data_IF_476100991584
#
_entry.id   IF_476100991584
#
_cell.length_a   1.000
_cell.length_b   1.000
_cell.length_c   1.000
_cell.angle_alpha   90.00
_cell.angle_beta   90.00
_cell.angle_gamma   90.00
#
_symmetry.space_group_name_H-M   'P 1'
#
loop_
_entity.id
_entity.type
_entity.pdbx_description
1 polymer ?
#
# COMPACT_ATOMS: atom_id res chain seq x y z
N UNK A 1 -15.19 4.33 2.36
CA UNK A 1 -14.85 5.53 2.24
C UNK A 1 -14.31 5.55 0.39
N UNK A 2 -14.48 6.94 -0.06
CA UNK A 2 -13.69 6.65 -1.87
C UNK A 2 -12.25 7.65 -1.49
N UNK A 3 -11.46 6.93 -2.54
CA UNK A 3 -10.06 7.01 -2.67
C UNK A 3 -9.69 8.29 -2.30
N UNK A 4 -10.47 9.36 -2.44
CA UNK A 4 -10.82 10.99 -2.53
C UNK A 4 -10.63 11.19 -0.69
N UNK A 5 -11.13 10.80 -0.15
CA UNK A 5 -12.03 10.76 1.55
C UNK A 5 -10.61 10.56 2.29
N UNK A 6 -9.85 9.44 2.21
CA UNK A 6 -9.08 8.63 3.26
C UNK A 6 -7.96 9.59 3.44
N UNK A 7 -7.34 10.45 2.71
CA UNK A 7 -5.93 11.12 3.14
C UNK A 7 -6.73 12.72 4.37
N UNK A 8 -8.22 13.07 3.62
CA UNK A 8 -8.73 13.93 4.36
C UNK A 8 -9.15 13.32 5.81
N UNK A 9 -9.67 11.97 6.05
CA UNK A 9 -10.23 11.43 6.75
C UNK A 9 -9.27 10.96 8.70
N UNK A 10 -7.71 10.44 7.47
CA UNK A 10 -6.79 9.40 7.91
C UNK A 10 -5.56 10.58 7.84
N UNK A 11 -5.32 11.95 7.94
CA UNK A 11 -4.38 12.87 7.62
C UNK A 11 -3.14 12.77 8.68
N UNK A 12 -2.78 12.19 9.83
CA UNK A 12 -2.07 11.86 10.77
C UNK A 12 -1.23 10.37 9.57
N UNK A 13 -1.77 9.48 9.80
CA UNK A 13 -1.57 8.21 9.28
C UNK A 13 -0.89 8.19 7.77
N UNK A 14 -1.46 8.91 6.80
CA UNK A 14 -0.89 9.21 5.90
C UNK A 14 0.58 9.70 5.90
N UNK A 15 0.08 10.97 6.52
CA UNK A 15 1.54 11.62 6.75
C UNK A 15 2.61 11.30 7.36
N UNK A 16 2.36 10.20 8.46
CA UNK A 16 2.96 9.62 9.31
C UNK A 16 4.48 8.37 7.89
N UNK A 17 3.07 7.95 7.54
CA UNK A 17 3.18 6.94 6.32
C UNK A 17 4.86 7.73 5.45
N UNK A 18 3.93 8.71 4.56
CA UNK A 18 4.77 9.83 3.28
C UNK A 18 5.89 9.57 4.22
N UNK A 19 6.52 10.53 4.83
CA UNK A 19 7.33 11.13 6.27
C UNK A 19 8.09 9.79 6.06
N UNK A 20 7.69 8.94 7.16
CA UNK A 20 8.59 7.99 6.99
C UNK A 20 9.33 7.38 6.02
N UNK A 21 8.41 6.87 4.93
CA UNK A 21 9.08 6.57 3.49
C UNK A 21 10.19 7.10 2.71
N UNK A 22 9.45 8.77 2.94
CA UNK A 22 10.64 9.59 2.44
C UNK A 22 12.37 10.03 3.50
N UNK A 23 11.89 9.67 4.87
CA UNK A 23 13.39 9.48 5.71
C UNK A 23 14.02 8.17 5.44
N UNK A 24 13.56 7.14 5.33
CA UNK A 24 14.08 5.85 5.14
C UNK A 24 14.62 5.57 3.40
N UNK A 25 14.14 6.63 2.77
CA UNK A 25 14.67 6.60 1.17
C UNK A 25 13.88 5.92 0.45
N UNK A 26 12.86 5.23 0.94
CA UNK A 26 11.89 4.21 0.07
C UNK A 26 11.28 4.83 -0.40
N UNK A 27 11.34 5.06 -2.53
CA UNK A 27 9.97 4.97 -3.08
C UNK A 27 8.85 4.40 -2.90
N UNK A 28 7.79 5.16 -2.74
CA UNK A 28 6.13 4.56 -2.55
C UNK A 28 5.19 5.29 -4.09
N UNK A 29 3.69 4.58 -4.34
CA UNK A 29 3.12 5.31 -4.48
C UNK A 29 2.49 5.86 -3.64
N UNK A 30 2.32 6.38 -2.12
CA UNK A 30 1.71 6.81 -1.29
C UNK A 30 1.76 8.29 -1.50
N UNK A 31 2.90 9.29 -2.13
CA UNK A 31 2.66 10.48 -2.11
C UNK A 31 1.68 10.76 -3.44
N UNK A 32 1.33 9.61 -4.30
CA UNK A 32 0.72 10.22 -5.53
C UNK A 32 -1.15 9.88 -4.76
N UNK A 33 -1.24 9.59 -3.81
CA UNK A 33 -2.68 9.65 -2.83
C UNK A 33 -2.98 10.97 -2.47
N UNK A 34 -2.64 11.72 -2.39
CA UNK A 34 -2.54 12.98 -1.95
C UNK A 34 -3.47 14.24 -3.14
N UNK A 35 -3.24 13.74 -4.41
CA UNK A 35 -3.66 14.34 -5.73
C UNK A 35 -5.15 13.52 -5.64
N UNK A 36 -5.72 12.55 -4.73
CA UNK A 36 -6.96 12.34 -4.78
C UNK A 36 -7.86 13.25 -4.19
N UNK A 37 -7.31 13.86 -2.83
CA UNK A 37 -7.65 14.41 -2.00
C UNK A 37 -8.25 15.78 -2.20
N UNK A 38 -9.68 16.65 -2.02
CA UNK A 38 -10.30 18.03 -2.43
C UNK A 38 -9.29 18.77 -1.43
N UNK A 39 -9.15 18.18 0.10
CA UNK A 39 -8.37 19.53 1.09
C UNK A 39 -7.13 19.54 0.33
N UNK A 40 -6.40 18.87 -0.09
CA UNK A 40 -5.06 18.99 -0.22
C UNK A 40 -4.64 19.79 -1.91
N UNK A 41 -6.13 19.89 -2.74
CA UNK A 41 -5.77 20.32 -4.18
C UNK A 41 -6.47 21.51 -4.16
N UNK A 42 -6.98 22.00 -2.76
CA UNK A 42 -7.69 23.86 -3.07
C UNK A 42 -6.56 24.07 -2.43
N UNK A 43 -5.11 24.32 -3.20
CA UNK A 43 -4.32 25.89 -3.47
C UNK A 43 -3.10 25.63 -3.34
N UNK A 44 -2.87 24.62 -3.10
CA UNK A 44 -1.48 23.87 -3.90
C UNK A 44 -0.94 23.21 -4.98
N UNK A 45 -1.19 23.51 -5.76
CA UNK A 45 -1.72 22.74 -7.22
C UNK A 45 0.12 23.17 -7.63
N UNK A 46 0.38 24.12 -7.81
CA UNK A 46 2.06 24.29 -7.96
C UNK A 46 3.21 23.73 -7.22
N UNK A 47 3.10 23.29 -6.06
CA UNK A 47 4.29 22.65 -5.59
C UNK A 47 3.80 20.99 -5.13
N UNK A 48 3.39 20.43 -5.87
CA UNK A 48 2.89 19.12 -6.07
C UNK A 48 3.48 18.32 -7.59
N UNK A 49 4.02 19.29 -8.47
CA UNK A 49 4.18 18.94 -9.57
C UNK A 49 4.85 18.19 -10.14
N UNK A 50 5.99 17.67 -9.40
CA UNK A 50 6.90 16.99 -9.90
C UNK A 50 7.21 15.45 -9.61
N UNK A 51 6.04 15.00 -9.60
CA UNK A 51 6.00 13.63 -9.37
C UNK A 51 5.20 12.78 -10.71
N UNK A 52 6.14 11.79 -11.26
CA UNK A 52 5.74 11.61 -12.84
C UNK A 52 4.05 11.23 -12.81
N UNK A 53 3.85 11.33 -13.86
CA UNK A 53 2.32 11.40 -14.78
C UNK A 53 2.40 9.67 -14.66
N UNK A 54 3.39 8.94 -14.97
CA UNK A 54 2.82 7.30 -15.17
C UNK A 54 2.52 6.83 -13.55
N UNK A 55 3.29 7.14 -12.71
CA UNK A 55 2.98 7.03 -11.14
C UNK A 55 1.62 7.11 -10.31
N UNK A 56 1.05 7.89 -11.17
CA UNK A 56 -0.67 8.11 -11.02
C UNK A 56 -1.51 7.40 -11.51
N UNK A 57 -0.79 6.98 -13.02
CA UNK A 57 -1.64 6.07 -13.93
C UNK A 57 -1.72 4.76 -13.39
N UNK A 58 -0.41 4.46 -12.57
CA UNK A 58 -0.05 2.86 -11.94
C UNK A 58 -1.10 2.99 -10.66
N UNK A 59 -0.87 3.96 -10.15
CA UNK A 59 -1.75 3.90 -8.59
C UNK A 59 -3.16 3.90 -8.62
N UNK A 60 -3.57 4.51 -9.94
CA UNK A 60 -5.32 4.09 -10.33
C UNK A 60 -5.67 2.98 -10.69
N UNK A 61 -4.47 2.39 -11.78
CA UNK A 61 -4.53 0.60 -11.96
C UNK A 61 -4.50 -0.71 -10.57
N UNK A 62 -3.92 0.22 -10.00
CA UNK A 62 -3.95 -0.60 -8.65
C UNK A 62 -5.11 -0.78 -7.74
N UNK A 63 -5.94 0.54 -7.66
CA UNK A 63 -6.66 0.76 -6.74
C UNK A 63 -7.84 -0.17 -7.64
N UNK A 64 -7.91 0.17 -8.86
CA UNK A 64 -9.18 -0.51 -9.64
C UNK A 64 -8.83 -1.84 -9.34
N UNK A 65 -7.97 -2.60 -9.84
CA UNK A 65 -7.86 -4.14 -9.38
C UNK A 65 -8.36 -4.41 -7.87
N UNK A 66 -7.39 -3.86 -7.06
CA UNK A 66 -7.61 -4.04 -5.64
C UNK A 66 -9.54 -3.71 -5.30
N UNK A 67 -10.30 -2.92 -5.86
CA UNK A 67 -11.88 -3.16 -5.76
C UNK A 67 -12.54 -3.94 -6.62
N UNK A 68 -11.85 -4.97 -7.83
CA UNK A 68 -12.22 -6.19 -7.79
C UNK A 68 -11.69 -7.30 -7.21
N UNK A 69 -11.67 -7.31 -6.17
CA UNK A 69 -10.59 -8.29 -5.17
C UNK A 69 -9.71 -8.99 -5.83
N UNK A 70 -8.78 -8.24 -7.05
CA UNK A 70 -7.68 -8.98 -7.40
C UNK A 70 -6.46 -8.22 -6.57
N UNK A 71 -5.54 -9.15 -5.97
CA UNK A 71 -4.05 -9.11 -5.33
C UNK A 71 -3.00 -9.39 -6.14
N UNK A 72 -3.39 -10.42 -7.31
CA UNK A 72 -2.27 -10.90 -8.23
C UNK A 72 -1.52 -9.86 -8.88
N UNK A 73 -2.55 -9.00 -9.45
CA UNK A 73 -1.86 -7.80 -10.49
C UNK A 73 -1.30 -6.96 -9.90
N UNK A 74 -1.85 -6.16 -8.63
CA UNK A 74 -1.12 -5.37 -8.02
C UNK A 74 0.35 -5.37 -7.54
N UNK A 75 0.39 -6.96 -6.71
CA UNK A 75 1.87 -7.88 -6.82
C UNK A 75 2.49 -7.59 -8.22
N UNK A 76 2.35 -8.27 -9.05
CA UNK A 76 3.18 -7.63 -9.94
C UNK A 76 3.53 -6.68 -10.86
N UNK A 77 2.58 -5.43 -10.93
CA UNK A 77 2.72 -4.44 -11.13
C UNK A 77 3.41 -3.74 -9.89
N UNK A 78 3.46 -3.78 -8.86
CA UNK A 78 4.46 -2.91 -7.71
C UNK A 78 5.85 -3.86 -8.38
N UNK A 79 6.14 -4.65 -8.57
CA UNK A 79 7.33 -5.36 -8.95
C UNK A 79 7.55 -4.94 -9.84
N UNK A 80 7.28 -4.26 -10.76
CA UNK A 80 7.81 -4.00 -12.24
C UNK A 80 8.12 -2.76 -12.27
N UNK A 81 7.58 -1.90 -11.02
CA UNK A 81 7.67 -0.36 -10.72
C UNK A 81 9.27 -0.45 -10.36
N UNK A 82 9.57 -1.70 -9.24
CA UNK A 82 10.80 -1.83 -8.56
C UNK A 82 11.65 -1.64 -9.10
N UNK A 83 11.57 -1.92 -10.54
CA UNK A 83 12.72 -2.61 -11.85
C UNK A 83 13.06 -0.90 -12.56
N UNK A 84 12.01 0.14 -12.23
CA UNK A 84 12.20 1.57 -13.32
C UNK A 84 13.23 2.47 -12.51
N UNK A 85 13.18 2.32 -11.09
CA UNK A 85 13.80 3.05 -10.08
C UNK A 85 15.30 2.30 -9.89
N UNK A 86 15.97 3.39 -9.36
CA UNK A 86 17.76 3.27 -9.30
C UNK A 86 17.58 1.99 -8.38
N UNK A 87 18.49 1.19 -7.87
CA UNK A 87 18.32 0.18 -6.99
C UNK A 87 18.79 0.31 -5.62
N UNK A 88 17.82 0.97 -5.33
CA UNK A 88 17.70 1.05 -3.95
C UNK A 88 18.04 0.16 -2.94
N UNK A 89 18.98 0.55 -1.69
CA UNK A 89 19.03 -1.14 -0.77
C UNK A 89 18.07 -1.31 0.45
N UNK A 90 16.70 -0.22 -0.15
CA UNK A 90 14.92 -0.47 0.80
C UNK A 90 14.06 -0.37 -0.29
N UNK A 91 13.25 -1.54 -0.08
CA UNK A 91 12.01 -0.87 -0.80
C UNK A 91 10.89 -1.52 0.35
N UNK A 92 9.97 -1.07 -0.28
CA UNK A 92 8.83 -1.72 1.07
C UNK A 92 8.42 -2.81 0.83
N UNK A 93 7.27 -3.48 1.64
CA UNK A 93 7.07 -4.71 1.35
C UNK A 93 5.36 -4.58 0.77
N UNK A 94 5.91 -5.01 -0.30
CA UNK A 94 4.44 -5.17 -1.44
C UNK A 94 3.06 -5.65 -0.77
N UNK A 95 3.54 -6.55 0.54
CA UNK A 95 2.11 -6.61 1.29
C UNK A 95 1.54 -6.04 2.16
N UNK A 96 2.32 -5.01 2.86
CA UNK A 96 2.16 -3.98 3.51
C UNK A 96 1.45 -2.27 2.31
N UNK A 97 2.12 -2.35 0.98
CA UNK A 97 2.05 -1.60 0.57
C UNK A 97 0.81 -1.68 -0.32
N UNK A 98 -0.25 -2.97 -0.48
CA UNK A 98 -1.29 -3.79 -0.96
C UNK A 98 -2.04 -3.61 -0.42
N UNK A 99 -1.75 -3.96 1.39
CA UNK A 99 -3.19 -4.12 2.59
C UNK A 99 -3.26 -2.22 2.95
N UNK A 100 -2.34 -1.57 2.78
CA UNK A 100 -2.48 -0.08 2.62
C UNK A 100 -3.33 0.12 1.47
N UNK A 101 -2.86 -0.11 0.52
CA UNK A 101 -3.65 0.59 -0.90
C UNK A 101 -5.25 0.09 -0.94
N UNK A 102 -5.56 -1.40 -0.34
CA UNK A 102 -6.92 -1.92 -0.36
C UNK A 102 -7.31 -0.95 0.31
N UNK A 103 -6.83 -0.69 2.58
CA UNK A 103 -7.93 0.41 2.85
C UNK A 103 -8.29 1.97 2.09
N UNK A 104 -7.34 2.43 1.23
CA UNK A 104 -7.99 3.05 0.50
C UNK A 104 -8.50 2.92 -0.80
N UNK A 105 -8.89 1.79 -0.95
CA UNK A 105 -9.43 1.33 -2.26
C UNK A 105 -11.28 1.25 -1.76
N UNK A 106 -10.99 -0.16 -0.94
CA UNK A 106 -12.40 -0.64 -0.44
C UNK A 106 -12.93 0.36 1.01
N UNK A 107 -11.97 0.91 1.79
CA UNK A 107 -12.40 1.11 3.13
C UNK A 107 -11.79 0.25 4.35
N UNK A 108 -11.00 1.27 5.53
CA UNK A 108 -10.75 0.03 6.55
C UNK A 108 -11.75 -1.27 7.41
N UNK A 109 -13.00 -0.35 7.16
CA UNK A 109 -13.81 -0.71 7.60
C UNK A 109 -14.11 -2.54 6.96
N UNK A 110 -13.93 -2.63 5.88
CA UNK A 110 -14.34 -3.39 4.93
C UNK A 110 -12.80 -4.43 4.64
N UNK A 111 -12.14 -4.42 5.27
CA UNK A 111 -11.13 -5.32 5.06
C UNK A 111 -10.90 -6.13 6.63
N UNK A 112 -11.28 -7.15 6.48
CA UNK A 112 -10.27 -8.34 7.74
C UNK A 112 -9.49 -8.67 7.11
N UNK A 113 -8.24 -8.52 7.91
CA UNK A 113 -7.01 -8.44 7.85
C UNK A 113 -6.66 -9.90 8.23
N UNK A 114 -7.27 -11.24 8.66
CA UNK A 114 -7.05 -12.54 8.52
C UNK A 114 -7.26 -12.62 6.71
N UNK A 115 -8.91 -12.88 6.32
CA UNK A 115 -9.22 -12.67 5.19
C UNK A 115 -8.30 -12.55 4.44
N UNK A 116 -7.47 -10.72 4.39
CA UNK A 116 -6.85 -10.55 3.66
C UNK A 116 -5.44 -11.13 3.22
N UNK A 117 -4.83 -11.56 4.74
CA UNK A 117 -3.64 -12.06 4.55
C UNK A 117 -3.97 -13.79 3.64
N UNK A 118 -5.04 -14.52 3.87
CA UNK A 118 -5.48 -15.49 3.17
C UNK A 118 -5.33 -15.49 1.78
N UNK A 119 -6.07 -14.75 1.15
CA UNK A 119 -6.29 -14.04 -0.19
C UNK A 119 -4.35 -13.59 -0.62
N UNK A 120 -3.66 -12.63 0.01
CA UNK A 120 -2.15 -12.20 -0.17
C UNK A 120 -1.78 -13.46 -0.71
N UNK A 121 -2.21 -14.36 0.44
CA UNK A 121 -0.62 -15.24 0.78
C UNK A 121 -1.22 -16.50 -0.73
N UNK A 122 -2.27 -16.56 -0.76
CA UNK A 122 -3.06 -17.38 -2.41
C UNK A 122 -2.60 -16.35 -3.77
N UNK A 123 -2.53 -15.22 -3.49
CA UNK A 123 -2.07 -14.70 -4.87
C UNK A 123 -0.53 -14.14 -4.86
N UNK A 124 0.40 -14.63 -4.05
CA UNK A 124 1.65 -14.52 -3.65
C UNK A 124 2.20 -15.94 -4.31
N UNK A 125 1.48 -17.11 -3.74
CA UNK A 125 1.72 -18.61 -4.52
C UNK A 125 1.84 -18.56 -5.89
N UNK A 126 1.31 -17.89 -6.26
CA UNK A 126 1.17 -18.47 -8.02
C UNK A 126 2.08 -17.50 -8.72
N UNK A 127 2.91 -16.72 -7.93
CA UNK A 127 4.01 -16.61 -8.87
C UNK A 127 5.27 -17.86 -8.85
N UNK A 128 5.77 -17.36 -10.10
CA UNK A 128 6.85 -18.12 -10.87
C UNK A 128 8.16 -18.20 -9.92
N UNK A 129 8.75 -19.04 -9.60
CA UNK A 129 10.29 -19.16 -9.11
C UNK A 129 11.42 -17.77 -9.58
N UNK A 130 10.99 -17.39 -10.95
CA UNK A 130 11.59 -16.36 -11.59
C UNK A 130 11.21 -14.97 -10.65
N UNK A 131 9.70 -14.83 -10.65
CA UNK A 131 9.17 -13.97 -10.14
C UNK A 131 9.64 -13.42 -8.41
N UNK A 132 9.28 -14.77 -7.67
CA UNK A 132 10.30 -14.78 -6.57
C UNK A 132 11.73 -14.37 -6.30
N UNK A 133 12.25 -14.72 -7.07
CA UNK A 133 13.47 -14.38 -6.65
C UNK A 133 13.94 -12.62 -7.09
N UNK A 134 13.15 -12.22 -7.41
CA UNK A 134 13.10 -10.42 -7.83
C UNK A 134 12.41 -9.87 -6.34
N UNK A 135 11.82 -10.84 -5.50
CA UNK A 135 11.00 -10.39 -4.22
C UNK A 135 12.46 -10.38 -3.14
N UNK A 136 11.98 -9.15 -2.10
CA UNK A 136 12.14 -9.10 -0.81
C UNK A 136 11.53 -10.30 -0.06
N UNK A 137 12.19 -10.39 1.29
CA UNK A 137 11.97 -11.50 2.42
C UNK A 137 10.81 -10.53 2.65
N UNK A 138 10.87 -9.57 3.20
CA UNK A 138 9.67 -8.73 3.32
C UNK A 138 8.28 -8.75 2.65
N UNK A 139 8.31 -8.91 1.19
CA UNK A 139 7.26 -8.51 0.12
C UNK A 139 6.37 -10.26 0.75
N UNK A 140 6.95 -11.37 1.30
CA UNK A 140 5.95 -12.15 1.73
C UNK A 140 5.12 -11.89 2.45
N UNK A 141 3.87 -12.63 2.32
CA UNK A 141 2.92 -13.19 3.35
C UNK A 141 3.14 -13.29 4.74
N UNK A 142 3.01 -12.83 6.20
CA UNK A 142 3.13 -13.03 7.36
C UNK A 142 3.17 -14.32 7.57
N UNK A 143 4.32 -14.65 8.43
CA UNK A 143 4.31 -15.87 8.87
C UNK A 143 2.78 -16.71 9.79
N UNK A 144 2.35 -17.35 9.56
CA UNK A 144 1.69 -18.18 11.13
C UNK A 144 1.48 -17.74 12.20
N UNK A 145 2.54 -17.80 12.91
CA UNK A 145 2.96 -17.14 14.15
C UNK A 145 2.86 -15.66 14.02
N UNK A 146 2.95 -14.63 13.13
CA UNK A 146 2.42 -13.59 13.25
C UNK A 146 0.98 -13.45 13.06
N UNK A 147 0.23 -13.87 12.37
CA UNK A 147 -1.12 -13.82 12.18
C UNK A 147 -1.75 -14.32 13.53
N UNK A 148 -1.28 -15.52 14.27
CA UNK A 148 -1.95 -15.86 15.65
C UNK A 148 -1.62 -14.83 16.28
N UNK A 149 -0.25 -14.35 16.46
CA UNK A 149 -0.47 -13.07 17.36
C UNK A 149 -1.06 -12.05 16.94
N UNK A 150 -1.39 -11.44 16.10
CA UNK A 150 -2.59 -10.67 15.59
C UNK A 150 -3.74 -10.98 16.53
N UNK A 151 -3.96 -12.36 16.14
CA UNK A 151 -5.42 -12.43 15.93
C UNK A 151 -5.10 -13.18 17.67
N UNK A 152 -4.28 -12.83 18.88
CA UNK A 152 -4.23 -13.07 20.18
C UNK A 152 -3.91 -11.70 20.81
N UNK A 153 -3.14 -10.81 20.57
CA UNK A 153 -3.15 -9.70 20.80
C UNK A 153 -4.36 -8.95 20.59
N UNK A 154 -4.66 -8.35 19.53
CA UNK A 154 -5.92 -7.95 18.90
C UNK A 154 -5.60 -6.39 18.84
N UNK A 155 -6.78 -5.77 18.34
CA UNK A 155 -6.13 -3.84 17.90
C UNK A 155 -6.03 -3.50 19.51
N UNK A 156 -5.03 -2.47 19.02
CA UNK A 156 -4.85 -1.36 20.30
C UNK A 156 -6.11 -0.23 20.85
N UNK A 157 -6.57 -1.20 21.74
CA UNK A 157 -7.83 0.28 21.93
C UNK A 157 -7.71 0.84 23.34
N UNK A 158 -7.11 2.04 21.99
CA UNK A 158 -6.73 3.52 22.95
C UNK A 158 -8.87 3.76 24.35
N UNK A 159 -8.11 3.43 25.27
CA UNK A 159 -9.14 4.17 26.16
C UNK A 159 -8.85 5.33 26.34
N UNK A 160 -9.97 6.00 25.07
CA UNK A 160 -9.86 7.75 25.69
C UNK A 160 -10.59 8.13 26.83
N UNK A 161 -10.13 7.89 28.39
CA UNK A 161 -10.20 8.64 29.67
C UNK A 161 -11.35 10.17 29.58
#
# INVERSE_FOLDING_TARGET
MTKAEFVDQHPIIYWNLVWFFKRIGVTSHLPSLILFSESSTKGKKALLTDEPQASKNILKQILGRLQCNDLYSPICMLMNERKKGPHRKHHHSIYREILFLSFVAIGRENIDNLSFDLEYRKSYSKLSNKQLSQLHVNDRPPAEGAVFCRRYFKDLELKVR
#
